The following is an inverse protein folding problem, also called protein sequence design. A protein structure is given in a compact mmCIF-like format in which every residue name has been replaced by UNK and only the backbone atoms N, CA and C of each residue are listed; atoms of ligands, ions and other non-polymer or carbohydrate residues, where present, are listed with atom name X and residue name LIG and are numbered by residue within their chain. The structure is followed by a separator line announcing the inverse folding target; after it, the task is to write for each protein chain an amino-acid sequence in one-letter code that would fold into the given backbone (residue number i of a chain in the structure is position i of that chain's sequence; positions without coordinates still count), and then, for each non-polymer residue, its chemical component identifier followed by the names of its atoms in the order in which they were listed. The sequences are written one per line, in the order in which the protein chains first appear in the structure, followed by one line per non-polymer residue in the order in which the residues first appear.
data_IF_587385194733
#
_entry.id   IF_587385194733
#
_cell.length_a   1.000
_cell.length_b   1.000
_cell.length_c   1.000
_cell.angle_alpha   90.00
_cell.angle_beta   90.00
_cell.angle_gamma   90.00
#
_symmetry.space_group_name_H-M   'P 1'
#
loop_
_entity.id
_entity.type
_entity.pdbx_description
1 polymer ?
#
# COMPACT_ATOMS: atom_id res chain seq x y z
N UNK A 1 -13.67 -18.94 -3.29
CA UNK A 1 -13.32 -17.83 -3.03
C UNK A 1 -12.33 -17.49 -2.28
N UNK A 2 -10.66 -17.23 -2.64
CA UNK A 2 -9.68 -17.15 -1.80
C UNK A 2 -10.14 -15.60 -1.08
N UNK A 3 -9.74 -15.55 0.49
CA UNK A 3 -10.18 -14.61 0.91
C UNK A 3 -8.67 -13.09 0.03
N UNK A 4 -9.02 -12.24 -0.53
CA UNK A 4 -7.91 -11.35 -0.96
C UNK A 4 -7.41 -10.67 0.39
N UNK A 5 -5.88 -10.34 0.40
CA UNK A 5 -5.28 -9.84 1.65
C UNK A 5 -4.82 -8.42 1.54
N UNK A 6 -4.91 -7.43 2.42
CA UNK A 6 -4.69 -6.42 2.37
C UNK A 6 -3.17 -6.40 2.63
N UNK A 7 -2.35 -5.44 2.21
CA UNK A 7 -0.98 -5.45 2.33
C UNK A 7 -0.89 -3.55 2.75
N UNK A 8 0.50 -3.70 3.15
CA UNK A 8 1.28 -2.18 3.27
C UNK A 8 2.90 -2.57 2.20
N UNK A 9 3.26 -1.41 1.90
CA UNK A 9 4.85 -1.73 1.77
C UNK A 9 5.40 -0.46 2.62
N UNK A 10 6.47 -1.53 3.45
CA UNK A 10 7.45 -0.72 4.67
C UNK A 10 8.75 -0.24 3.71
N UNK A 11 8.97 0.68 3.05
CA UNK A 11 10.30 1.60 2.79
C UNK A 11 9.89 1.92 1.44
N UNK A 12 10.13 3.26 1.21
CA UNK A 12 10.09 3.31 -0.78
C UNK A 12 11.76 3.49 -1.27
N UNK A 13 12.59 2.44 -1.47
CA UNK A 13 13.96 2.41 -1.45
C UNK A 13 14.10 1.52 -2.84
N UNK A 14 15.00 1.07 -3.40
CA UNK A 14 14.82 0.37 -4.66
C UNK A 14 13.97 -0.57 -5.24
N UNK A 15 13.64 -1.44 -4.53
CA UNK A 15 12.92 -2.56 -4.40
C UNK A 15 11.42 -2.25 -4.28
N UNK A 16 10.93 -1.13 -3.87
CA UNK A 16 9.86 -1.17 -3.62
C UNK A 16 9.01 -1.06 -4.61
N UNK A 17 9.16 -0.44 -5.64
CA UNK A 17 8.63 -0.29 -7.19
C UNK A 17 7.89 -2.12 -7.55
N UNK A 18 9.42 -2.67 -7.73
CA UNK A 18 9.20 -3.97 -7.99
C UNK A 18 8.25 -4.63 -7.00
N UNK A 19 8.35 -4.43 -5.55
CA UNK A 19 6.47 -4.80 -5.11
C UNK A 19 5.31 -4.71 -5.17
N UNK A 20 5.60 -3.54 -5.57
CA UNK A 20 4.07 -2.52 -6.10
C UNK A 20 3.66 -3.55 -7.12
N UNK A 21 4.59 -3.40 -8.49
CA UNK A 21 4.53 -4.35 -9.40
C UNK A 21 3.71 -5.79 -9.58
N UNK A 22 4.48 -6.82 -8.52
CA UNK A 22 3.83 -7.84 -8.24
C UNK A 22 2.71 -7.83 -7.83
N UNK A 23 2.43 -6.65 -6.45
CA UNK A 23 0.89 -6.44 -6.36
C UNK A 23 -0.32 -6.06 -7.32
N UNK A 24 0.05 -5.52 -8.40
CA UNK A 24 -0.39 -4.98 -9.49
C UNK A 24 -0.80 -6.69 -10.22
N UNK A 25 0.23 -7.74 -10.65
CA UNK A 25 0.32 -8.71 -10.83
C UNK A 25 -1.34 -9.62 -10.05
N UNK A 26 -0.44 -9.30 -9.35
CA UNK A 26 -1.04 -10.58 -8.33
C UNK A 26 -2.70 -9.79 -7.61
N UNK A 27 -3.43 -9.03 -8.08
CA UNK A 27 -4.57 -8.13 -7.26
C UNK A 27 -5.82 -9.19 -7.55
N UNK A 28 -5.41 -10.30 -7.92
CA UNK A 28 -6.69 -11.37 -7.35
C UNK A 28 -6.46 -12.08 -5.89
N UNK A 29 -5.06 -11.95 -5.07
CA UNK A 29 -4.81 -12.39 -4.17
C UNK A 29 -4.31 -11.35 -3.15
N UNK A 30 -3.66 -10.06 -3.58
CA UNK A 30 -3.13 -9.12 -2.47
C UNK A 30 -3.88 -7.67 -3.50
N UNK A 31 -4.37 -6.74 -2.26
CA UNK A 31 -4.83 -5.11 -2.70
C UNK A 31 -3.48 -4.57 -1.78
N UNK A 32 -3.08 -3.50 -2.80
CA UNK A 32 -2.02 -2.90 -1.99
C UNK A 32 -2.92 -1.89 -1.77
N UNK A 33 -2.50 -1.64 -0.09
CA UNK A 33 -3.62 -0.23 0.60
C UNK A 33 -2.85 1.09 0.59
N UNK A 34 -1.55 0.74 1.09
CA UNK A 34 -0.71 2.20 0.94
C UNK A 34 0.90 1.41 0.67
N UNK A 35 1.51 2.62 1.28
CA UNK A 35 3.22 3.04 0.66
C UNK A 35 3.89 3.53 1.97
N UNK A 36 4.50 3.17 3.21
CA UNK A 36 5.23 4.12 3.63
C UNK A 36 6.32 4.27 3.59
N UNK A 37 7.35 5.08 4.26
CA UNK A 37 8.63 5.53 4.31
C UNK A 37 8.85 5.97 5.81
N UNK A 38 10.55 6.23 6.40
CA UNK A 38 10.77 7.26 7.58
C UNK A 38 11.07 8.47 6.92
N UNK A 39 10.29 9.40 6.39
CA UNK A 39 9.93 10.58 6.05
C UNK A 39 10.79 10.77 4.90
N UNK A 40 11.38 9.96 4.04
CA UNK A 40 12.27 10.38 3.04
C UNK A 40 11.40 11.21 1.73
N UNK A 41 9.95 11.14 1.61
CA UNK A 41 9.32 11.52 0.60
C UNK A 41 9.21 10.74 -0.75
N UNK A 42 9.97 9.21 -1.01
CA UNK A 42 10.51 8.90 -1.88
C UNK A 42 8.86 7.78 -1.92
N UNK A 43 8.34 7.01 -0.73
CA UNK A 43 7.10 6.45 -0.64
C UNK A 43 5.79 7.10 -1.26
N UNK A 44 5.53 8.64 -1.11
CA UNK A 44 4.02 9.40 -1.76
C UNK A 44 4.44 9.76 -3.21
N UNK A 45 5.14 9.65 -3.74
CA UNK A 45 5.80 9.40 -5.34
C UNK A 45 5.11 8.60 -5.50
N UNK A 46 5.91 7.44 -5.00
CA UNK A 46 5.08 5.53 -5.20
C UNK A 46 4.00 5.23 -5.03
N UNK A 47 3.18 6.03 -3.71
CA UNK A 47 2.05 6.33 -4.17
C UNK A 47 1.31 6.19 -5.14
N UNK A 48 1.21 7.68 -5.82
CA UNK A 48 0.64 7.92 -6.51
C UNK A 48 0.81 7.39 -8.40
N UNK A 49 2.06 7.05 -8.22
CA UNK A 49 2.35 5.86 -9.28
C UNK A 49 1.40 4.57 -8.77
N UNK A 50 0.69 3.84 -7.75
CA UNK A 50 0.19 2.81 -7.97
C UNK A 50 -1.19 2.95 -8.01
N UNK A 51 -1.48 4.11 -7.10
CA UNK A 51 -2.65 4.78 -7.79
C UNK A 51 -3.47 4.69 -8.74
N UNK A 52 -2.67 5.11 -9.96
CA UNK A 52 -2.70 5.03 -11.57
C UNK A 52 -2.45 3.70 -12.02
N UNK A 53 -2.03 3.16 -11.66
CA UNK A 53 -1.27 1.72 -11.67
C UNK A 53 -2.58 0.34 -11.46
N UNK A 54 -2.74 0.63 -10.52
CA UNK A 54 -3.60 0.02 -9.66
C UNK A 54 -5.72 -0.12 -9.61
N UNK A 55 -5.78 1.49 -10.56
CA UNK A 55 -6.95 1.96 -10.22
C UNK A 55 -7.58 2.15 -8.77
N UNK A 56 -7.14 1.99 -8.09
CA UNK A 56 -7.54 2.05 -6.33
C UNK A 56 -6.82 3.09 -5.71
N UNK A 57 -7.13 3.72 -4.72
CA UNK A 57 -6.56 4.04 -3.66
C UNK A 57 -5.40 3.93 -3.13
N UNK A 58 -4.19 3.96 -2.71
CA UNK A 58 -2.74 4.06 -2.78
C UNK A 58 -2.43 4.44 -1.08
N UNK A 59 -2.73 4.93 -0.38
CA UNK A 59 -2.15 5.57 0.80
C UNK A 59 -0.61 6.04 1.07
N UNK A 60 -0.14 7.17 1.48
CA UNK A 60 0.98 7.39 1.62
C UNK A 60 0.67 7.34 3.48
N UNK A 61 1.97 6.93 4.27
CA UNK A 61 2.24 6.83 5.71
C UNK A 61 3.19 7.34 5.85
N UNK A 62 3.67 8.22 7.05
CA UNK A 62 4.75 9.02 7.35
C UNK A 62 5.60 7.87 8.32
N UNK A 63 4.83 6.70 8.84
CA UNK A 63 5.36 6.49 9.95
C UNK A 63 4.74 5.10 10.03
N UNK A 64 5.49 4.17 10.79
CA UNK A 64 4.61 3.19 11.07
C UNK A 64 3.32 2.98 12.01
N UNK A 65 3.37 4.07 12.94
CA UNK A 65 2.46 4.11 13.57
C UNK A 65 0.90 4.95 12.89
N UNK A 66 1.39 5.36 12.41
CA UNK A 66 0.50 6.07 10.72
C UNK A 66 -0.03 4.59 9.96
N UNK A 67 0.50 3.98 9.86
CA UNK A 67 -0.27 2.70 9.19
C UNK A 67 -1.07 1.82 10.14
N UNK A 68 -0.59 1.44 11.68
CA UNK A 68 -1.15 0.83 12.36
C UNK A 68 -2.11 1.24 12.54
N UNK A 69 -2.58 2.85 12.89
CA UNK A 69 -3.40 3.38 13.16
C UNK A 69 -4.61 3.42 12.20
N UNK A 70 -3.75 3.75 10.82
CA UNK A 70 -4.65 3.60 9.23
C UNK A 70 -5.47 2.02 8.85
N UNK A 71 -4.96 1.09 9.68
CA UNK A 71 -4.91 -0.05 9.59
C UNK A 71 -6.70 -0.43 10.10
N UNK A 72 -6.22 -0.35 11.34
CA UNK A 72 -7.39 0.37 12.58
C UNK A 72 -9.18 0.67 11.99
N UNK A 73 -8.51 1.94 11.73
CA UNK A 73 -9.76 3.03 11.27
C UNK A 73 -10.56 1.96 9.93
N UNK A 74 -9.72 1.30 8.75
CA UNK A 74 -10.17 1.07 7.97
C UNK A 74 -11.12 -0.49 7.67
N UNK A 75 -10.67 -1.35 9.03
CA UNK A 75 -11.24 -2.38 9.29
C UNK A 75 -12.60 -2.73 9.94
N UNK A 76 -13.19 -1.41 9.89
CA UNK A 76 -14.92 -0.94 10.44
C UNK A 76 -15.51 -1.29 9.36
N UNK A 77 -15.30 -1.19 7.98
CA UNK A 77 -15.94 -0.83 7.14
C UNK A 77 -16.15 -2.21 5.54
N UNK A 78 -15.86 -3.30 5.92
CA UNK A 78 -16.40 -4.65 5.40
C UNK A 78 -17.07 -5.37 6.36
N UNK A 79 -18.16 -5.13 7.29
CA UNK A 79 -18.95 -6.32 7.33
C UNK A 79 -20.25 -6.64 6.53
#
# INVERSE_FOLDING_TARGET
MQSVKTGVILGAGMIARTHMLACAAARHKVRLKGIGDGGSGRAGALALEACRLLGHDVLHFKSVDEIATGFIASTRFLD
#
